data_IF_680526612321
#
_entry.id   IF_680526612321
#
_cell.length_a   1.000
_cell.length_b   1.000
_cell.length_c   1.000
_cell.angle_alpha   90.00
_cell.angle_beta   90.00
_cell.angle_gamma   90.00
#
_symmetry.space_group_name_H-M   'P 1'
#
loop_
_entity.id
_entity.type
_entity.pdbx_description
1 polymer ?
#
# COMPACT_ATOMS: atom_id res chain seq x y z
N UNK A 1 -7.77 8.13 -23.05
CA UNK A 1 -7.10 7.26 -22.23
C UNK A 1 -5.83 7.83 -22.68
N UNK A 2 -4.55 7.92 -22.25
CA UNK A 2 -3.35 7.67 -22.59
C UNK A 2 -2.51 6.56 -21.73
N UNK A 3 -1.36 6.09 -22.58
CA UNK A 3 -0.33 4.79 -22.28
C UNK A 3 0.81 5.62 -21.69
N UNK A 4 1.09 4.93 -20.53
CA UNK A 4 2.11 5.79 -19.90
C UNK A 4 3.34 4.12 -19.99
N UNK A 5 4.82 4.70 -19.89
CA UNK A 5 5.61 3.49 -19.50
C UNK A 5 7.18 4.64 -18.82
N UNK A 6 7.21 3.79 -17.66
CA UNK A 6 8.57 4.61 -17.03
C UNK A 6 9.39 3.39 -17.38
N UNK A 7 10.97 3.89 -17.56
CA UNK A 7 11.76 3.47 -18.78
C UNK A 7 12.72 3.65 -18.20
N UNK A 8 14.37 2.99 -18.16
CA UNK A 8 15.34 3.50 -17.77
C UNK A 8 16.79 2.91 -19.03
N UNK A 9 17.30 3.58 -19.65
CA UNK A 9 18.13 2.84 -20.36
C UNK A 9 19.80 2.89 -19.44
N UNK A 10 20.55 2.12 -19.52
CA UNK A 10 21.79 1.86 -19.49
C UNK A 10 22.62 1.36 -20.58
N UNK A 11 23.82 2.86 -20.82
CA UNK A 11 24.57 2.43 -21.63
C UNK A 11 25.65 1.75 -21.32
N UNK A 12 26.26 0.50 -22.23
CA UNK A 12 27.10 -0.11 -22.22
C UNK A 12 28.70 0.16 -23.00
N UNK A 13 29.91 -0.25 -22.59
CA UNK A 13 31.04 -0.14 -22.68
C UNK A 13 31.02 -0.09 -24.44
N UNK A 14 30.62 -1.28 -24.84
CA UNK A 14 30.29 -1.46 -26.70
C UNK A 14 29.45 -1.27 -27.40
N UNK A 15 28.67 0.35 -27.13
CA UNK A 15 27.79 0.98 -27.10
C UNK A 15 26.20 0.36 -27.18
N UNK A 16 26.37 -0.68 -26.95
CA UNK A 16 24.91 -1.43 -26.35
C UNK A 16 23.92 -0.97 -25.47
N UNK A 17 23.07 -0.69 -25.68
CA UNK A 17 21.67 0.01 -25.07
C UNK A 17 21.25 -0.92 -24.05
N UNK A 18 21.10 -1.75 -22.90
CA UNK A 18 19.96 -1.95 -21.95
C UNK A 18 18.69 -1.01 -22.15
N UNK A 19 17.33 -1.40 -22.42
CA UNK A 19 16.50 -0.81 -21.84
C UNK A 19 15.68 -1.76 -21.02
N UNK A 20 15.05 -1.35 -20.26
CA UNK A 20 14.67 -1.77 -18.36
C UNK A 20 12.95 -1.24 -18.64
N UNK A 21 12.14 -1.56 -19.03
CA UNK A 21 10.83 -1.60 -18.42
C UNK A 21 10.21 -1.53 -17.00
N UNK A 22 10.28 -0.58 -16.19
CA UNK A 22 10.01 -1.00 -14.69
C UNK A 22 8.00 -0.37 -14.88
N UNK A 23 7.92 0.06 -15.19
CA UNK A 23 6.07 0.40 -15.40
C UNK A 23 5.61 0.43 -16.85
N UNK A 24 4.23 -0.05 -16.94
CA UNK A 24 3.81 0.28 -17.87
C UNK A 24 1.98 0.37 -17.46
N UNK A 25 1.24 1.18 -18.24
CA UNK A 25 0.16 1.37 -17.74
C UNK A 25 -0.91 2.21 -18.69
N UNK A 26 -2.36 2.34 -18.38
CA UNK A 26 -3.31 2.89 -19.18
C UNK A 26 -3.98 3.78 -17.66
N UNK A 27 -3.82 5.26 -18.29
CA UNK A 27 -4.43 6.62 -17.72
C UNK A 27 -5.52 6.83 -18.28
N UNK A 28 -6.86 6.79 -17.01
CA UNK A 28 -8.45 7.84 -17.44
C UNK A 28 -8.16 8.53 -17.02
N UNK A 29 -8.28 10.58 -17.68
CA UNK A 29 -8.71 11.07 -16.84
C UNK A 29 -9.84 11.88 -17.19
N UNK A 30 -10.40 12.30 -15.91
CA UNK A 30 -12.05 12.79 -16.42
C UNK A 30 -11.39 14.21 -15.96
N UNK A 31 -12.48 15.35 -17.16
CA UNK A 31 -12.77 16.47 -17.41
C UNK A 31 -12.77 16.79 -16.12
N UNK A 32 -11.95 18.10 -16.16
CA UNK A 32 -12.37 19.03 -14.81
C UNK A 32 -13.71 19.53 -14.40
N UNK A 33 -14.31 19.98 -15.37
CA UNK A 33 -15.70 20.26 -15.62
C UNK A 33 -16.61 19.28 -15.07
N UNK A 34 -16.45 18.00 -15.06
CA UNK A 34 -17.36 16.77 -14.77
C UNK A 34 -17.37 16.82 -12.96
N UNK A 35 -18.76 16.87 -12.39
CA UNK A 35 -19.16 16.67 -11.10
C UNK A 35 -18.31 15.92 -10.09
N UNK A 36 -17.15 15.61 -9.57
CA UNK A 36 -16.34 15.01 -8.93
C UNK A 36 -17.48 14.41 -7.58
N UNK A 37 -17.53 13.03 -7.93
CA UNK A 37 -18.10 12.39 -6.68
C UNK A 37 -17.08 12.24 -5.47
N UNK A 38 -18.11 12.60 -4.51
CA UNK A 38 -17.03 12.05 -3.01
C UNK A 38 -17.76 10.72 -2.68
N UNK A 39 -16.55 9.99 -2.36
CA UNK A 39 -16.51 8.26 -2.36
C UNK A 39 -16.71 8.32 -0.59
N UNK A 40 -17.23 7.78 -0.09
CA UNK A 40 -17.65 7.04 1.28
C UNK A 40 -17.78 5.75 1.62
N UNK A 41 -17.51 5.26 2.20
CA UNK A 41 -18.07 3.57 2.90
C UNK A 41 -17.65 3.62 4.40
N UNK A 42 -18.10 3.04 4.85
CA UNK A 42 -18.02 2.52 6.20
C UNK A 42 -16.98 2.87 7.07
N UNK A 43 -16.87 3.31 7.79
CA UNK A 43 -15.49 3.90 8.65
C UNK A 43 -14.99 2.78 9.15
N UNK A 44 -13.70 2.35 8.93
CA UNK A 44 -12.39 1.48 9.85
C UNK A 44 -12.71 1.21 11.34
N UNK A 45 -12.70 -0.01 11.41
CA UNK A 45 -12.87 -0.22 12.72
C UNK A 45 -11.77 -0.31 13.50
N UNK A 46 -10.95 0.37 13.96
CA UNK A 46 -9.68 0.78 14.79
C UNK A 46 -10.01 0.51 16.53
N UNK A 47 -10.10 -0.38 17.14
CA UNK A 47 -10.49 -0.59 18.21
C UNK A 47 -9.05 -0.56 19.33
N UNK A 48 -8.20 -1.13 18.83
CA UNK A 48 -6.88 -0.94 19.67
C UNK A 48 -6.83 -2.00 20.03
N UNK A 49 -7.12 -3.43 19.37
CA UNK A 49 -7.02 -4.98 19.46
C UNK A 49 -5.43 -4.96 19.82
N UNK A 50 -5.14 -6.13 19.77
CA UNK A 50 -3.23 -6.67 19.57
C UNK A 50 -3.12 -5.56 17.55
N UNK A 51 -2.08 -4.89 18.08
CA UNK A 51 -1.45 -3.92 17.14
C UNK A 51 -0.27 -4.07 16.98
N UNK A 52 0.53 -4.30 16.11
CA UNK A 52 2.07 -4.48 15.42
C UNK A 52 2.39 -2.81 15.27
N UNK A 53 3.18 -2.29 16.16
CA UNK A 53 3.78 -1.10 16.06
C UNK A 53 4.82 -1.41 15.02
N UNK A 54 4.41 0.53 14.98
CA UNK A 54 5.43 0.92 13.79
C UNK A 54 7.16 0.29 14.10
N UNK A 55 7.23 -0.29 14.97
CA UNK A 55 9.14 -0.07 15.68
C UNK A 55 9.39 -1.61 14.96
N UNK A 56 8.07 -2.40 14.87
CA UNK A 56 8.43 -3.51 14.90
C UNK A 56 8.26 -3.87 13.31
N UNK A 57 7.06 -3.33 12.78
CA UNK A 57 7.63 -3.49 11.28
C UNK A 57 8.86 -3.14 10.55
N UNK A 58 9.03 -2.20 11.20
CA UNK A 58 10.25 -1.60 10.67
C UNK A 58 11.83 -2.15 10.90
N UNK A 59 11.62 -2.89 11.80
CA UNK A 59 12.76 -3.93 12.33
C UNK A 59 12.63 -5.11 11.08
N UNK A 60 11.58 -5.15 10.18
CA UNK A 60 11.51 -6.34 9.18
C UNK A 60 11.16 -5.44 7.50
N UNK A 61 10.70 -4.54 7.80
CA UNK A 61 10.88 -3.51 6.22
C UNK A 61 12.21 -3.05 6.13
N UNK A 62 12.73 -3.16 4.90
CA UNK A 62 14.10 -2.00 4.43
C UNK A 62 13.46 -0.66 4.25
N UNK A 63 12.15 0.20 4.96
CA UNK A 63 12.42 1.76 4.39
C UNK A 63 12.91 2.16 5.13
N UNK A 64 13.61 3.73 4.55
CA UNK A 64 14.34 5.32 5.41
C UNK A 64 13.24 5.86 5.39
N UNK A 65 13.20 6.72 6.61
CA UNK A 65 12.48 7.59 7.42
C UNK A 65 11.03 7.52 6.82
N UNK A 66 11.20 8.50 5.51
CA UNK A 66 10.49 8.98 3.91
C UNK A 66 8.69 8.34 3.82
N UNK A 67 9.12 6.88 3.93
CA UNK A 67 8.83 5.76 3.31
C UNK A 67 8.26 4.57 4.71
N UNK A 68 8.62 4.89 5.64
CA UNK A 68 8.03 4.10 7.05
C UNK A 68 6.08 4.84 7.87
N UNK A 69 5.36 4.85 6.38
CA UNK A 69 4.19 5.08 6.14
C UNK A 69 3.10 4.63 7.13
N UNK A 70 3.57 3.78 8.09
CA UNK A 70 2.40 2.72 9.01
C UNK A 70 2.96 3.18 10.45
N UNK A 71 1.81 3.63 11.16
CA UNK A 71 1.50 3.71 12.43
C UNK A 71 1.87 2.58 13.39
N UNK A 72 0.90 1.57 12.36
CA UNK A 72 0.56 0.08 13.25
C UNK A 72 -0.50 -0.51 12.70
N UNK A 73 -0.28 -1.83 12.38
CA UNK A 73 -1.64 -2.84 11.98
C UNK A 73 -2.33 -3.68 12.67
N UNK A 74 -3.43 -3.37 12.09
CA UNK A 74 -4.65 -4.05 13.46
C UNK A 74 -5.31 -5.20 12.32
N UNK A 75 -5.29 -6.62 12.43
CA UNK A 75 -6.51 -7.52 12.22
C UNK A 75 -7.96 -6.87 12.42
N UNK A 76 -8.96 -6.78 11.13
CA UNK A 76 -10.44 -6.60 11.47
C UNK A 76 -11.41 -7.26 10.73
N UNK A 77 -11.95 -8.25 11.44
CA UNK A 77 -12.34 -10.00 10.75
C UNK A 77 -11.67 -10.22 9.49
N UNK A 78 -12.44 -9.58 8.49
CA UNK A 78 -11.37 -10.44 7.25
C UNK A 78 -11.07 -9.41 6.52
N UNK A 79 -10.54 -8.21 7.09
CA UNK A 79 -9.43 -7.45 6.52
C UNK A 79 -8.29 -6.82 7.34
N UNK A 80 -7.06 -6.09 7.09
CA UNK A 80 -6.31 -5.69 7.79
C UNK A 80 -6.06 -4.32 7.48
N UNK A 81 -6.16 -3.77 8.50
CA UNK A 81 -6.05 -2.14 8.46
C UNK A 81 -4.44 -1.56 8.74
N UNK A 82 -3.95 -1.29 7.85
CA UNK A 82 -2.91 0.37 8.37
C UNK A 82 -3.35 1.35 8.77
N UNK A 83 -2.73 2.07 9.60
CA UNK A 83 -2.94 3.54 9.76
C UNK A 83 -1.81 3.79 9.61
N UNK A 84 -1.82 5.37 8.90
CA UNK A 84 -0.95 6.27 8.57
C UNK A 84 -0.66 7.02 9.24
N UNK A 85 0.96 6.84 9.27
CA UNK A 85 2.06 7.26 10.37
C UNK A 85 1.44 9.00 10.22
N UNK A 86 1.55 9.90 10.80
CA UNK A 86 1.10 11.39 10.28
C UNK A 86 2.86 12.27 10.59
N UNK A 87 3.46 11.29 11.05
CA UNK A 87 5.17 11.94 11.35
C UNK A 87 5.95 11.75 10.37
N UNK A 88 5.75 11.05 9.20
CA UNK A 88 6.68 11.12 7.74
C UNK A 88 7.12 12.20 7.24
N UNK A 89 8.67 12.52 7.01
CA UNK A 89 9.13 13.44 6.92
C UNK A 89 8.82 13.86 5.19
N UNK A 90 8.33 14.71 4.40
CA UNK A 90 8.36 14.76 3.28
C UNK A 90 8.98 14.33 2.31
N UNK A 91 8.29 13.65 0.96
CA UNK A 91 8.88 13.33 -0.21
C UNK A 91 9.76 13.94 -0.55
N UNK A 92 9.32 15.34 -1.03
CA UNK A 92 10.15 16.66 -1.43
C UNK A 92 10.73 17.90 -0.78
N UNK A 93 11.44 18.55 -0.95
CA UNK A 93 11.87 19.37 -0.30
C UNK A 93 10.91 20.58 0.17
N UNK A 94 9.59 20.78 -0.58
CA UNK A 94 8.55 21.85 -0.12
C UNK A 94 7.83 21.10 1.00
N UNK A 95 7.49 21.61 2.28
CA UNK A 95 7.04 21.73 3.43
C UNK A 95 5.54 21.52 3.28
N UNK A 96 5.25 21.64 2.92
CA UNK A 96 3.54 21.17 2.40
C UNK A 96 3.42 19.55 2.54
N UNK A 97 2.96 19.08 4.25
CA UNK A 97 2.47 17.86 3.99
C UNK A 97 1.32 17.42 3.67
N UNK A 98 1.19 17.77 2.50
CA UNK A 98 0.16 17.34 1.68
C UNK A 98 0.49 15.60 1.39
N UNK A 99 -0.54 14.88 1.78
CA UNK A 99 -0.56 13.43 1.63
C UNK A 99 -0.39 12.96 -0.37
N UNK A 100 0.55 12.57 -0.40
CA UNK A 100 1.34 12.31 -1.70
C UNK A 100 0.48 10.92 -2.04
N UNK A 101 0.01 10.96 -3.05
CA UNK A 101 -0.40 9.64 -3.71
C UNK A 101 0.42 8.46 -3.61
N UNK A 102 1.52 8.59 -3.53
CA UNK A 102 3.02 7.77 -3.57
C UNK A 102 2.97 7.33 -2.00
N UNK A 103 2.34 8.05 -0.93
CA UNK A 103 2.69 7.49 0.21
C UNK A 103 1.23 6.88 0.79
N UNK A 104 0.29 7.14 0.08
CA UNK A 104 -1.12 6.50 0.00
C UNK A 104 -1.13 5.16 -0.62
N UNK A 105 -0.35 5.45 -1.98
CA UNK A 105 -0.42 3.49 -2.53
C UNK A 105 0.72 2.93 -1.57
N UNK A 106 1.83 3.60 -0.86
CA UNK A 106 2.34 2.61 0.02
C UNK A 106 1.83 2.18 1.28
N UNK A 107 0.94 2.52 1.97
CA UNK A 107 0.34 2.03 2.99
C UNK A 107 -0.78 1.30 2.56
N UNK A 108 -0.89 1.41 1.31
CA UNK A 108 -1.97 -0.06 0.75
C UNK A 108 -0.93 -1.16 0.72
N UNK A 109 -0.05 -1.06 -0.13
CA UNK A 109 1.48 -2.15 -0.12
C UNK A 109 1.85 -2.53 1.04
N UNK A 110 2.31 -1.62 1.89
CA UNK A 110 3.01 -1.97 3.27
C UNK A 110 1.67 -3.23 3.93
N UNK A 111 0.49 -2.18 4.09
CA UNK A 111 -0.41 -3.42 5.02
C UNK A 111 -0.92 -4.33 4.27
N UNK A 112 -1.03 -4.63 2.62
CA UNK A 112 -0.92 -5.89 1.91
C UNK A 112 0.12 -7.14 2.40
N UNK A 113 1.39 -6.16 2.67
CA UNK A 113 2.32 -7.32 2.58
C UNK A 113 2.58 -7.35 4.21
N UNK A 114 2.04 -6.70 5.13
CA UNK A 114 2.29 -7.54 6.44
C UNK A 114 1.29 -8.65 6.86
N UNK A 115 0.20 -7.95 6.00
CA UNK A 115 -0.40 -9.96 5.71
C UNK A 115 0.16 -10.95 5.17
N UNK A 116 -0.03 -10.53 3.81
CA UNK A 116 1.15 -11.58 3.07
C UNK A 116 2.09 -12.43 4.12
N UNK A 117 3.06 -11.12 4.31
CA UNK A 117 4.37 -12.47 5.48
C UNK A 117 3.62 -12.60 6.67
N UNK A 118 2.58 -12.53 7.22
CA UNK A 118 1.79 -13.05 8.52
C UNK A 118 1.56 -14.52 7.87
N UNK A 119 1.27 -14.86 6.71
CA UNK A 119 0.70 -15.82 5.90
C UNK A 119 1.61 -17.06 5.66
N UNK A 120 2.92 -16.44 4.55
CA UNK A 120 3.73 -16.59 4.34
C UNK A 120 5.40 -17.06 4.30
N UNK A 121 5.65 -16.90 5.61
CA UNK A 121 6.35 -15.95 6.27
C UNK A 121 7.64 -15.50 5.71
N UNK A 122 7.54 -15.26 4.44
CA UNK A 122 8.58 -14.21 3.55
C UNK A 122 8.13 -12.92 2.90
N UNK A 123 9.10 -12.30 2.82
CA UNK A 123 8.97 -10.83 1.81
C UNK A 123 8.64 -11.64 0.46
N UNK A 124 7.59 -10.14 -0.06
CA UNK A 124 7.24 -10.41 -1.03
C UNK A 124 7.19 -8.33 -2.02
N UNK A 125 7.56 -9.16 -2.68
CA UNK A 125 7.43 -7.21 -3.94
C UNK A 125 6.63 -6.69 -4.41
N UNK A 126 6.17 -5.62 -4.52
CA UNK A 126 4.82 -4.73 -5.73
C UNK A 126 5.19 -5.64 -6.61
N UNK A 127 4.04 -6.27 -7.68
CA UNK A 127 4.17 -7.06 -8.69
C UNK A 127 3.44 -6.04 -9.97
N UNK A 128 2.26 -5.74 -9.35
CA UNK A 128 1.48 -5.41 -10.57
C UNK A 128 -0.02 -4.78 -9.49
N UNK A 129 -0.78 -3.75 -10.04
CA UNK A 129 -2.19 -3.44 -9.55
C UNK A 129 -3.18 -3.54 -10.95
N UNK A 130 -4.27 -3.82 -10.82
CA UNK A 130 -5.17 -4.27 -11.85
C UNK A 130 -5.70 -2.73 -12.21
N UNK A 131 -5.80 -2.02 -11.20
CA UNK A 131 -6.84 -1.05 -11.31
C UNK A 131 -6.54 -0.05 -9.93
N UNK A 132 -6.10 1.40 -10.27
CA UNK A 132 -5.62 2.46 -9.51
C UNK A 132 -7.01 4.03 -9.31
N UNK A 133 -7.93 3.93 -8.56
CA UNK A 133 -8.94 5.28 -8.60
C UNK A 133 -8.42 5.98 -7.65
N UNK A 134 -8.54 7.33 -8.17
CA UNK A 134 -7.89 8.46 -7.09
C UNK A 134 -9.31 9.33 -6.78
N UNK A 135 -9.46 9.81 -5.50
CA UNK A 135 -10.62 10.80 -5.10
C UNK A 135 -10.03 12.14 -4.91
N UNK A 136 -10.37 13.19 -5.27
CA UNK A 136 -10.08 14.21 -4.83
C UNK A 136 -10.45 15.07 -3.65
N UNK A 137 -10.38 14.13 -2.61
CA UNK A 137 -10.76 14.29 -1.34
C UNK A 137 -9.42 15.24 -0.58
N UNK A 138 -9.97 16.26 0.60
CA UNK A 138 -8.87 16.75 1.00
C UNK A 138 -8.90 16.48 2.56
N UNK A 139 -7.50 16.17 2.79
CA UNK A 139 -7.31 15.45 3.61
C UNK A 139 -7.67 16.62 5.24
N UNK A 140 -8.50 16.19 6.11
CA UNK A 140 -8.98 16.72 6.99
C UNK A 140 -8.32 16.59 8.72
N UNK A 141 -7.02 16.37 8.69
CA UNK A 141 -6.66 16.18 10.01
C UNK A 141 -6.86 14.67 10.67
N UNK A 142 -8.09 14.45 10.34
CA UNK A 142 -8.46 13.16 11.11
C UNK A 142 -7.61 11.50 10.53
N UNK A 143 -7.57 10.64 11.17
CA UNK A 143 -6.51 9.66 10.73
C UNK A 143 -6.96 8.76 9.84
N UNK A 144 -5.82 8.45 9.01
CA UNK A 144 -6.17 7.79 7.73
C UNK A 144 -6.03 6.25 7.90
N UNK A 145 -6.27 5.23 6.96
CA UNK A 145 -6.09 4.13 7.04
C UNK A 145 -6.02 3.29 6.25
N UNK A 146 -4.79 1.93 5.18
CA UNK A 146 -5.58 1.47 4.50
C UNK A 146 -6.27 0.23 4.89
N UNK A 147 -7.43 -0.11 4.30
CA UNK A 147 -8.09 -1.45 4.64
C UNK A 147 -8.17 -1.89 3.30
N UNK A 148 -6.88 -3.21 3.58
CA UNK A 148 -7.18 -4.22 3.07
C UNK A 148 -7.55 -5.63 3.02
N UNK A 149 -7.77 -6.38 1.77
CA UNK A 149 -8.80 -7.43 1.87
C UNK A 149 -7.81 -8.08 0.93
N UNK A 150 -8.18 -9.35 0.90
CA UNK A 150 -6.84 -10.42 0.41
C UNK A 150 -8.26 -11.24 -0.48
N UNK A 151 -8.34 -11.81 -1.56
CA UNK A 151 -8.96 -12.11 -2.34
C UNK A 151 -8.27 -13.25 -3.60
N UNK A 152 -8.66 -14.61 -3.85
CA UNK A 152 -8.27 -14.92 -4.95
C UNK A 152 -8.99 -15.31 -6.26
N UNK A 153 -8.01 -15.44 -7.20
CA UNK A 153 -8.61 -15.93 -8.59
C UNK A 153 -9.42 -17.15 -8.67
N UNK A 154 -10.39 -17.22 -9.77
CA UNK A 154 -10.83 -18.84 -9.62
C UNK A 154 -9.44 -20.11 -9.70
N UNK A 155 -8.90 -19.57 -10.45
CA UNK A 155 -7.20 -20.69 -10.11
C UNK A 155 -6.48 -20.54 -8.89
N UNK A 156 -6.98 -19.86 -8.08
CA UNK A 156 -6.07 -19.90 -6.48
C UNK A 156 -5.07 -18.54 -6.21
N UNK A 157 -5.07 -18.05 -7.15
CA UNK A 157 -3.63 -17.00 -7.75
C UNK A 157 -4.13 -15.68 -6.28
N UNK A 158 -3.25 -15.56 -5.13
CA UNK A 158 -3.72 -14.65 -4.11
C UNK A 158 -3.20 -13.32 -4.86
N UNK A 159 -4.57 -12.04 -4.38
CA UNK A 159 -4.38 -10.67 -4.73
C UNK A 159 -5.02 -10.02 -3.46
N UNK A 160 -4.71 -8.70 -3.60
CA UNK A 160 -5.45 -7.91 -2.12
C UNK A 160 -6.18 -6.72 -3.22
N UNK A 161 -7.05 -6.49 -2.60
CA UNK A 161 -7.87 -4.90 -2.96
C UNK A 161 -7.89 -4.47 -1.89
N UNK A 162 -7.82 -2.72 -1.86
CA UNK A 162 -7.38 -2.28 -0.80
C UNK A 162 -7.90 -0.68 -0.97
N UNK A 163 -8.26 0.22 0.16
CA UNK A 163 -8.59 1.19 -0.31
C UNK A 163 -7.70 2.46 1.23
N UNK A 164 -7.64 3.40 0.39
CA UNK A 164 -7.44 4.29 1.73
C UNK A 164 -8.76 5.08 2.30
N UNK A 165 -8.86 4.87 3.24
CA UNK A 165 -10.16 5.80 4.38
C UNK A 165 -10.04 6.53 5.16
N UNK A 166 -10.12 7.63 5.41
CA UNK A 166 -10.57 8.06 7.02
C UNK A 166 -10.89 7.62 7.82
N UNK A 167 -10.95 7.88 9.19
CA UNK A 167 -12.34 7.50 10.18
C UNK A 167 -13.38 8.13 10.46
N UNK A 168 -13.65 8.80 9.51
CA UNK A 168 -14.84 9.56 9.30
C UNK A 168 -15.33 8.80 7.96
N UNK A 169 -14.86 7.60 7.35
CA UNK A 169 -15.47 7.19 5.87
C UNK A 169 -15.51 7.61 4.74
N UNK A 170 -14.31 8.37 4.54
CA UNK A 170 -13.64 9.60 3.65
C UNK A 170 -12.90 8.34 2.71
N UNK A 171 -13.14 8.33 1.04
CA UNK A 171 -12.35 7.46 0.55
C UNK A 171 -11.64 8.51 -0.39
N UNK A 172 -10.22 7.65 -0.01
CA UNK A 172 -9.00 8.76 -0.98
C UNK A 172 -8.54 7.98 -2.38
N UNK A 173 -8.57 6.71 -2.25
CA UNK A 173 -7.86 5.94 -2.90
C UNK A 173 -8.62 5.11 -3.08
N UNK A 174 -8.29 4.34 -4.41
CA UNK A 174 -8.94 2.20 -4.26
C UNK A 174 -7.93 1.68 -5.15
N UNK A 175 -7.32 0.72 -5.04
CA UNK A 175 -6.69 -0.39 -5.51
C UNK A 175 -7.36 -1.57 -5.46
N UNK A 176 -7.69 -2.19 -6.86
CA UNK A 176 -8.09 -3.55 -7.26
C UNK A 176 -7.09 -4.17 -7.55
N UNK A 177 -7.06 -5.44 -7.38
CA UNK A 177 -6.54 -6.75 -8.08
C UNK A 177 -4.76 -6.05 -8.10
N UNK A 178 -4.37 -5.90 -6.43
CA UNK A 178 -3.22 -5.88 -6.09
C UNK A 178 -2.02 -7.37 -6.62
N UNK A 179 -0.97 -7.39 -6.59
CA UNK A 179 0.02 -8.56 -6.94
C UNK A 179 0.95 -8.95 -6.39
N UNK A 180 1.30 -9.72 -5.62
CA UNK A 180 3.05 -9.05 -5.03
C UNK A 180 3.95 -10.78 -6.01
N UNK A 181 5.29 -10.60 -6.03
CA UNK A 181 5.65 -11.30 -6.51
C UNK A 181 6.82 -12.05 -5.17
N UNK A 182 7.10 -13.36 -4.59
CA UNK A 182 7.53 -13.68 -3.46
C UNK A 182 8.84 -13.91 -3.41
N UNK A 183 9.91 -13.12 -2.56
CA UNK A 183 11.16 -13.59 -2.12
C UNK A 183 11.38 -14.55 -1.89
N UNK A 184 12.92 -15.43 -2.68
CA UNK A 184 12.95 -16.84 -2.29
C UNK A 184 13.23 -17.13 -0.78
N UNK A 185 13.59 -16.12 -0.06
CA UNK A 185 14.39 -15.61 1.61
C UNK A 185 13.47 -15.77 2.53
N UNK A 186 12.87 -16.84 3.59
CA UNK A 186 12.15 -16.70 4.82
C UNK A 186 12.73 -15.57 5.66
N UNK A 187 11.83 -14.99 6.10
CA UNK A 187 12.12 -14.12 7.26
C UNK A 187 12.60 -14.89 8.69
N UNK A 188 13.44 -14.18 9.88
CA UNK A 188 13.74 -14.90 11.21
C UNK A 188 12.78 -15.41 11.89
N UNK A 189 12.40 -15.89 12.46
CA UNK A 189 11.31 -16.33 13.26
C UNK A 189 10.54 -15.49 14.23
N UNK A 190 11.87 -14.70 15.20
CA UNK A 190 11.62 -13.78 16.06
C UNK A 190 10.94 -12.32 15.68
N UNK A 191 11.24 -12.09 13.93
CA UNK A 191 10.65 -10.89 14.06
C UNK A 191 9.15 -11.39 13.30
N UNK A 192 8.57 -12.71 12.69
CA UNK A 192 7.53 -13.05 12.08
C UNK A 192 6.59 -12.86 13.62
N UNK A 193 7.39 -13.04 14.78
CA UNK A 193 5.72 -13.80 15.83
C UNK A 193 5.27 -12.83 15.94
N UNK A 194 5.32 -11.58 15.96
CA UNK A 194 4.45 -10.41 16.23
C UNK A 194 3.33 -10.31 15.06
N UNK A 195 4.15 -10.79 13.89
CA UNK A 195 2.86 -10.82 12.66
C UNK A 195 2.39 -11.73 12.66
N UNK A 196 2.80 -13.09 12.83
CA UNK A 196 1.66 -14.49 12.68
C UNK A 196 0.69 -14.30 14.08
N UNK A 197 1.03 -13.39 15.49
CA UNK A 197 0.49 -12.85 15.93
C UNK A 197 -0.97 -12.57 15.56
N UNK A 198 -0.74 -11.37 14.49
CA UNK A 198 -1.86 -10.68 14.34
C UNK A 198 -2.68 -11.07 13.51
N UNK A 199 -2.30 -11.96 11.99
CA UNK A 199 -3.26 -12.54 11.13
C UNK A 199 -4.32 -13.80 11.95
N UNK A 200 -3.39 -14.77 12.94
CA UNK A 200 -4.35 -15.65 13.47
C UNK A 200 -4.88 -15.25 14.70
N UNK A 201 -5.41 -14.12 14.29
CA UNK A 201 -6.75 -13.42 15.89
C UNK A 201 -7.99 -14.07 14.73
N UNK A 202 -9.18 -14.69 15.71
CA UNK A 202 -10.43 -14.53 14.59
C UNK A 202 -10.75 -13.33 15.53
#
# INVERSE_FOLDING_TARGET
>A
MAQVTLESKLARLQGVVDLTNHFKGKVHLVPFSQPRKIEKSQPPHWNGSYTISAQDIYKLYFHGPSFQVLEGVQKDGDVVLGKLNKQIPPLTGNNNLMLSVPVLVELCFQTAGIWEIGLDGALSLPRSIGNLRLFENKVNGVPIFAQVKQQHTPEGERYFDARVIDSQGLVYLEIDRYKTASMSYGVEKSLLSPIEKLIKQN
#
